data_IF_659651170761
#
_entry.id   IF_659651170761
#
_cell.length_a   1.000
_cell.length_b   1.000
_cell.length_c   1.000
_cell.angle_alpha   90.00
_cell.angle_beta   90.00
_cell.angle_gamma   90.00
#
_symmetry.space_group_name_H-M   'P 1'
#
loop_
_entity.id
_entity.type
_entity.pdbx_description
1 polymer ?
#
# COMPACT_ATOMS: atom_id res chain seq x y z
N UNK A 1 7.27 -0.60 -11.78
CA UNK A 1 7.82 0.76 -12.32
C UNK A 1 9.52 0.20 -13.22
N UNK A 2 9.51 0.90 -14.04
CA UNK A 2 10.48 1.39 -15.31
C UNK A 2 11.39 2.73 -15.37
N UNK A 3 11.90 2.90 -15.98
CA UNK A 3 12.80 4.12 -16.29
C UNK A 3 12.24 4.84 -17.02
N UNK A 4 11.96 6.47 -16.64
CA UNK A 4 11.64 8.00 -17.17
C UNK A 4 9.52 7.58 -16.88
N UNK A 5 9.40 6.69 -15.91
CA UNK A 5 7.86 6.91 -15.23
C UNK A 5 7.92 8.34 -14.72
N UNK A 6 6.88 8.91 -14.49
CA UNK A 6 6.95 10.65 -14.15
C UNK A 6 6.60 10.09 -12.77
N UNK A 7 7.70 11.46 -12.25
CA UNK A 7 7.27 11.61 -10.27
C UNK A 7 6.52 13.05 -10.60
N UNK A 8 5.42 12.32 -9.62
CA UNK A 8 4.66 13.47 -9.56
C UNK A 8 4.25 13.85 -7.71
N UNK A 9 3.58 15.30 -7.93
CA UNK A 9 3.60 15.73 -6.32
C UNK A 9 2.16 16.42 -6.72
N UNK A 10 1.19 16.42 -5.65
CA UNK A 10 -0.01 17.23 -5.66
C UNK A 10 -0.93 16.78 -6.98
N UNK A 11 -0.54 15.35 -7.79
CA UNK A 11 -1.05 15.51 -9.71
C UNK A 11 -0.24 16.25 -10.67
N UNK A 12 0.31 17.02 -10.09
CA UNK A 12 1.50 17.83 -10.71
C UNK A 12 2.56 16.99 -10.99
N UNK A 13 2.97 17.14 -12.15
CA UNK A 13 5.01 16.09 -12.72
C UNK A 13 5.62 17.13 -12.50
N UNK A 14 6.78 16.91 -11.42
CA UNK A 14 7.84 17.56 -11.15
C UNK A 14 9.28 17.03 -11.80
N UNK A 15 9.26 15.51 -12.48
CA UNK A 15 10.05 14.65 -12.59
C UNK A 15 10.34 13.29 -13.07
N UNK A 16 11.18 12.58 -13.26
CA UNK A 16 10.97 11.48 -13.57
C UNK A 16 12.10 10.89 -13.53
N UNK A 17 11.35 8.98 -13.36
CA UNK A 17 12.85 8.03 -12.73
C UNK A 17 13.91 8.43 -13.68
N UNK A 18 14.98 8.53 -13.22
CA UNK A 18 16.55 8.62 -14.21
C UNK A 18 16.71 6.89 -13.94
N UNK A 19 17.13 6.44 -12.97
CA UNK A 19 17.53 5.24 -13.20
C UNK A 19 16.92 4.03 -11.78
N UNK A 20 17.03 2.50 -12.47
CA UNK A 20 16.50 1.44 -11.21
C UNK A 20 17.83 0.97 -10.90
N UNK A 21 18.27 0.84 -9.88
CA UNK A 21 19.45 -0.30 -9.81
C UNK A 21 18.84 -1.21 -8.81
N UNK A 22 19.29 -2.59 -8.94
CA UNK A 22 18.92 -3.25 -7.94
C UNK A 22 20.21 -4.07 -7.18
N UNK A 23 19.98 -3.80 -5.78
CA UNK A 23 21.11 -4.48 -4.64
C UNK A 23 21.14 -6.18 -4.72
N UNK A 24 22.06 -6.88 -4.73
CA UNK A 24 22.06 -8.37 -5.28
C UNK A 24 22.09 -8.92 -3.68
N UNK A 25 23.15 -7.87 -2.66
CA UNK A 25 23.23 -8.13 -1.45
C UNK A 25 22.40 -7.49 -0.15
N UNK A 26 21.78 -6.69 -0.61
CA UNK A 26 20.60 -6.29 0.34
C UNK A 26 19.05 -6.47 -0.17
N UNK A 27 19.07 -7.30 -1.58
CA UNK A 27 17.91 -7.41 -1.91
C UNK A 27 16.84 -5.80 -2.23
N UNK A 28 17.50 -4.97 -2.17
CA UNK A 28 16.44 -3.64 -2.39
C UNK A 28 17.09 -2.80 -4.06
N UNK A 29 15.54 -2.60 -4.42
CA UNK A 29 15.83 -1.84 -5.72
C UNK A 29 16.09 -0.27 -4.97
N UNK A 30 17.06 0.49 -5.73
CA UNK A 30 17.07 1.97 -5.46
C UNK A 30 16.85 2.39 -6.93
N UNK A 31 16.08 3.52 -6.29
CA UNK A 31 15.34 4.56 -7.47
C UNK A 31 16.28 5.28 -7.67
N UNK A 32 17.39 6.11 -9.13
CA UNK A 32 17.32 7.71 -8.70
C UNK A 32 16.55 8.47 -9.56
N UNK A 33 15.90 9.68 -9.55
CA UNK A 33 15.00 10.04 -9.77
C UNK A 33 14.98 11.63 -10.10
N UNK A 34 15.09 12.38 -11.32
CA UNK A 34 15.73 13.69 -11.52
C UNK A 34 14.36 14.22 -11.36
N UNK A 35 14.42 15.68 -10.70
CA UNK A 35 13.63 16.08 -10.38
C UNK A 35 13.98 17.72 -10.86
N UNK A 36 12.66 18.28 -11.54
CA UNK A 36 12.81 19.61 -12.26
C UNK A 36 13.63 20.81 -10.79
N UNK A 37 14.42 22.04 -11.00
CA UNK A 37 15.02 22.84 -9.76
C UNK A 37 14.24 23.57 -9.52
N UNK A 38 12.90 23.81 -10.14
CA UNK A 38 11.91 24.74 -9.89
C UNK A 38 11.25 24.48 -8.67
N UNK A 39 10.98 23.11 -8.89
CA UNK A 39 10.01 22.38 -7.36
C UNK A 39 11.48 21.97 -6.60
N UNK A 40 11.09 22.54 -5.13
CA UNK A 40 11.87 22.48 -3.83
C UNK A 40 10.91 21.98 -3.35
N UNK A 41 11.37 20.49 -2.27
CA UNK A 41 10.68 19.90 -1.46
C UNK A 41 11.82 19.45 0.05
N UNK A 42 11.14 20.04 0.96
CA UNK A 42 11.69 19.24 2.53
C UNK A 42 12.03 18.23 2.97
N UNK A 43 13.36 18.21 3.74
CA UNK A 43 14.22 16.89 3.51
C UNK A 43 13.81 15.74 4.53
N UNK A 44 12.20 16.02 4.77
CA UNK A 44 11.12 15.20 5.32
C UNK A 44 9.79 14.30 4.14
N UNK A 45 10.50 15.05 2.87
CA UNK A 45 9.80 14.35 1.84
C UNK A 45 9.32 13.14 1.96
N UNK A 46 8.02 12.44 1.85
CA UNK A 46 8.07 10.86 1.62
C UNK A 46 7.85 10.51 0.46
N UNK A 47 8.51 9.48 -0.30
CA UNK A 47 7.74 8.73 -1.82
C UNK A 47 7.26 7.64 -1.87
N UNK A 48 6.53 7.64 -2.66
CA UNK A 48 5.01 6.42 -2.41
C UNK A 48 4.95 6.05 -3.78
N UNK A 49 4.85 4.47 -4.09
CA UNK A 49 4.53 4.08 -5.43
C UNK A 49 3.41 4.04 -5.43
N UNK A 50 2.84 4.48 -6.61
CA UNK A 50 1.32 4.71 -6.94
C UNK A 50 0.74 4.46 -8.47
N UNK A 51 -0.55 3.67 -8.38
CA UNK A 51 -0.64 3.68 -9.73
C UNK A 51 -1.64 4.60 -10.40
N UNK A 52 -2.11 5.31 -11.35
CA UNK A 52 -2.98 6.12 -12.06
C UNK A 52 -4.14 5.32 -12.06
N UNK A 53 -4.92 5.35 -10.96
CA UNK A 53 -6.41 4.80 -11.50
C UNK A 53 -6.27 3.51 -11.14
N UNK A 54 -7.30 2.75 -11.51
CA UNK A 54 -6.67 0.83 -10.96
C UNK A 54 -6.13 0.11 -12.24
N UNK A 55 -5.74 0.53 -13.17
CA UNK A 55 -5.48 0.13 -13.91
C UNK A 55 -4.30 0.72 -15.47
N UNK A 56 -3.59 2.08 -14.70
CA UNK A 56 -3.37 2.88 -15.33
C UNK A 56 -1.73 2.79 -15.05
N UNK A 57 -0.36 3.69 -15.52
CA UNK A 57 0.91 3.06 -14.89
C UNK A 57 0.87 3.68 -13.59
N UNK A 58 1.93 3.15 -13.41
CA UNK A 58 2.44 3.63 -12.07
C UNK A 58 4.01 4.96 -12.08
N UNK A 59 3.67 5.67 -10.88
CA UNK A 59 4.59 6.42 -10.96
C UNK A 59 4.94 7.14 -9.50
N UNK A 60 6.02 7.75 -9.18
CA UNK A 60 6.00 7.86 -7.88
C UNK A 60 5.67 9.43 -7.39
N UNK A 61 4.57 9.29 -6.22
CA UNK A 61 3.97 10.37 -5.64
C UNK A 61 5.15 10.67 -4.37
N UNK A 62 5.37 12.06 -4.28
CA UNK A 62 6.14 12.70 -3.73
C UNK A 62 5.39 13.64 -3.08
N UNK A 63 5.22 13.32 -1.28
CA UNK A 63 4.57 14.20 -0.51
C UNK A 63 5.51 15.13 0.41
N UNK A 64 5.46 16.23 0.39
CA UNK A 64 6.43 17.32 1.08
C UNK A 64 5.96 17.17 1.98
N UNK A 65 6.53 17.09 3.33
CA UNK A 65 6.43 17.32 4.75
C UNK A 65 6.97 18.83 5.57
N UNK A 66 7.09 18.86 6.47
CA UNK A 66 7.11 20.27 6.89
C UNK A 66 8.31 20.82 7.46
N UNK A 67 9.43 19.95 7.30
CA UNK A 67 11.12 20.02 7.61
C UNK A 67 11.39 21.84 6.86
N UNK A 68 12.15 22.75 7.56
CA UNK A 68 12.33 23.97 7.02
C UNK A 68 13.12 23.75 6.05
N UNK A 69 14.39 22.33 6.48
CA UNK A 69 15.56 22.48 5.53
C UNK A 69 15.28 21.57 4.45
N UNK A 70 15.68 21.87 3.12
CA UNK A 70 15.59 21.34 2.03
C UNK A 70 16.10 20.18 1.75
N UNK A 71 15.95 19.07 0.42
CA UNK A 71 16.61 18.12 0.39
C UNK A 71 17.42 18.47 -0.51
N UNK A 72 18.83 18.35 -0.84
CA UNK A 72 20.06 18.65 -1.09
C UNK A 72 19.90 17.73 -2.67
N UNK A 73 20.73 18.18 -4.01
CA UNK A 73 21.04 17.33 -4.57
C UNK A 73 21.85 16.08 -4.27
N UNK A 74 21.36 14.78 -5.02
CA UNK A 74 22.19 13.29 -4.04
C UNK A 74 21.67 13.35 -2.94
N UNK A 75 20.32 13.51 -2.49
CA UNK A 75 20.14 13.30 -0.86
C UNK A 75 19.35 12.37 -0.92
N UNK A 76 19.28 11.06 -0.48
CA UNK A 76 18.05 9.51 -0.03
C UNK A 76 17.03 10.24 0.59
N UNK A 77 15.46 9.69 -0.11
CA UNK A 77 14.81 9.95 0.63
C UNK A 77 14.23 8.46 1.38
N UNK A 78 14.28 8.60 2.66
CA UNK A 78 14.16 7.82 3.57
C UNK A 78 12.96 7.13 3.82
N UNK A 79 11.71 7.88 3.97
CA UNK A 79 10.29 7.65 4.03
C UNK A 79 9.66 7.45 2.48
N UNK A 80 9.77 5.69 2.54
CA UNK A 80 9.16 5.06 1.42
C UNK A 80 8.36 4.42 1.48
N UNK A 81 7.57 3.91 0.61
CA UNK A 81 6.25 2.85 0.69
C UNK A 81 5.96 2.70 -0.72
N UNK A 82 6.19 1.00 -0.94
CA UNK A 82 6.23 0.18 -1.87
C UNK A 82 4.55 -0.02 -2.66
N UNK A 83 4.60 -0.32 -3.65
CA UNK A 83 2.75 -0.32 -4.63
C UNK A 83 2.51 -1.35 -3.77
N UNK A 84 1.14 -0.96 -3.92
CA UNK A 84 -0.30 -2.23 -3.43
C UNK A 84 0.17 -3.41 -4.49
N UNK A 85 -0.11 -4.58 -3.88
CA UNK A 85 -0.52 -5.75 -5.53
C UNK A 85 -1.71 -5.89 -4.93
N UNK A 86 -2.42 -5.34 -6.13
CA UNK A 86 -4.16 -5.39 -6.19
C UNK A 86 -4.48 -6.82 -5.76
N UNK A 87 -4.07 -8.02 -6.25
CA UNK A 87 -4.21 -9.73 -6.05
C UNK A 87 -4.31 -9.46 -4.19
N UNK A 88 -3.54 -8.86 -3.53
CA UNK A 88 -3.48 -9.12 -2.11
C UNK A 88 -4.61 -8.36 -1.31
N UNK A 89 -5.25 -7.12 -2.18
CA UNK A 89 -5.82 -6.27 -1.58
C UNK A 89 -7.51 -7.05 -1.96
N UNK A 90 -7.67 -7.43 -2.71
CA UNK A 90 -8.75 -8.59 -3.51
C UNK A 90 -8.93 -9.89 -2.85
N UNK A 91 -7.49 -10.73 -2.29
CA UNK A 91 -7.48 -11.75 -1.06
C UNK A 91 -8.02 -11.30 -0.35
N UNK A 92 -7.37 -10.24 0.46
CA UNK A 92 -7.85 -9.70 1.96
C UNK A 92 -9.59 -9.42 1.82
N UNK A 93 -10.25 -8.75 1.02
CA UNK A 93 -11.46 -8.81 0.84
C UNK A 93 -12.19 -9.87 1.13
N UNK A 94 -12.04 -10.90 0.25
CA UNK A 94 -12.47 -11.87 0.02
C UNK A 94 -12.85 -12.45 1.48
N UNK A 95 -11.66 -12.68 1.85
CA UNK A 95 -11.14 -13.67 3.17
C UNK A 95 -12.49 -12.68 4.58
N UNK A 96 -12.12 -11.37 4.48
CA UNK A 96 -12.74 -10.92 5.51
C UNK A 96 -14.55 -11.03 5.52
N UNK A 97 -14.67 -10.72 4.11
CA UNK A 97 -16.27 -11.26 3.50
C UNK A 97 -16.56 -12.52 3.75
N UNK A 98 -15.54 -13.64 4.17
CA UNK A 98 -15.85 -15.16 4.29
C UNK A 98 -15.95 -15.12 5.79
N UNK A 99 -15.12 -14.38 6.02
CA UNK A 99 -15.11 -13.94 7.71
C UNK A 99 -16.16 -13.68 8.47
N UNK A 100 -16.75 -13.01 8.15
CA UNK A 100 -17.82 -11.68 8.76
C UNK A 100 -19.12 -13.08 8.27
N UNK A 101 -19.31 -13.84 6.90
CA UNK A 101 -20.51 -14.96 6.96
C UNK A 101 -20.32 -16.22 7.49
N UNK A 102 -19.22 -16.53 8.29
CA UNK A 102 -19.10 -17.27 9.13
C UNK A 102 -19.28 -16.66 10.44
N UNK A 103 -19.24 -15.91 11.31
CA UNK A 103 -19.70 -15.32 12.49
C UNK A 103 -21.14 -14.68 12.55
N UNK A 104 -22.02 -14.72 11.77
CA UNK A 104 -23.58 -14.60 11.43
C UNK A 104 -24.11 -16.26 11.53
N UNK A 105 -23.33 -17.41 11.76
CA UNK A 105 -23.67 -19.05 11.21
C UNK A 105 -23.14 -19.38 12.12
N UNK A 106 -22.99 -19.15 13.87
CA UNK A 106 -23.90 -20.24 14.63
C UNK A 106 -24.92 -20.69 14.70
N UNK A 107 -25.05 -22.01 14.61
CA UNK A 107 -26.45 -22.64 14.91
C UNK A 107 -26.76 -23.19 16.73
N UNK A 108 -27.42 -22.15 16.72
CA UNK A 108 -28.00 -22.76 18.46
C UNK A 108 -28.15 -23.99 18.28
N UNK A 109 -27.42 -24.44 18.98
CA UNK A 109 -27.69 -25.93 19.70
C UNK A 109 -28.96 -25.59 20.40
N UNK A 110 -30.13 -26.30 19.66
CA UNK A 110 -30.76 -27.09 20.29
C UNK A 110 -31.49 -27.77 21.32
N UNK A 111 -31.54 -26.54 22.69
CA UNK A 111 -31.90 -27.44 23.76
C UNK A 111 -33.70 -27.22 24.42
N UNK A 112 -34.33 -28.83 23.41
CA UNK A 112 -35.38 -29.35 24.12
C UNK A 112 -35.92 -30.17 23.29
N UNK A 113 -36.35 -31.41 23.62
CA UNK A 113 -37.07 -32.09 24.78
C UNK A 113 -37.19 -33.00 24.72
N UNK A 114 -38.14 -34.22 25.68
CA UNK A 114 -39.11 -33.67 26.27
C UNK A 114 -39.04 -34.85 27.50
N UNK A 115 -39.61 -34.71 28.79
CA UNK A 115 -39.73 -35.56 29.88
C UNK A 115 -41.44 -36.69 29.35
N UNK A 116 -41.08 -37.57 29.76
CA UNK A 116 -42.11 -38.61 29.82
C UNK A 116 -41.56 -39.44 31.07
N UNK A 117 -42.30 -39.52 31.97
CA UNK A 117 -42.81 -40.42 33.06
C UNK A 117 -43.56 -41.84 32.85
N UNK A 118 -43.23 -42.27 33.86
CA UNK A 118 -44.82 -43.21 34.62
C UNK A 118 -44.16 -44.38 33.94
N UNK A 119 -44.38 -45.90 34.56
CA UNK A 119 -45.05 -46.66 35.49
C UNK A 119 -44.73 -47.74 35.97
N UNK A 120 -44.52 -48.42 37.29
CA UNK A 120 -44.54 -49.28 37.89
C UNK A 120 -44.49 -50.84 37.07
N UNK A 121 -43.41 -51.22 37.98
CA UNK A 121 -43.97 -52.48 38.97
C UNK A 121 -42.67 -53.05 40.10
#
# INVERSE_FOLDING_TARGET
>A
MYKRQPVKSAGVVVGRVAAIRFDDKTYQATVEMSLETRYQFPKDTSAKILTSGLLGEQYIGLEAGGDTAMLADGARITMTQSAVVLENLIGQFLYNKAADAGASGSPAAGASAPALGGDAK
#
